data_IF_419575230161
#
_entry.id   IF_419575230161
#
_cell.length_a   1.000
_cell.length_b   1.000
_cell.length_c   1.000
_cell.angle_alpha   90.00
_cell.angle_beta   90.00
_cell.angle_gamma   90.00
#
_symmetry.space_group_name_H-M   'P 1'
#
loop_
_entity.id
_entity.type
_entity.pdbx_description
1 polymer ?
#
# COMPACT_ATOMS: atom_id res chain seq x y z
N UNK A 1 26.54 18.28 -3.04
CA UNK A 1 25.10 18.72 -3.77
C UNK A 1 24.76 17.23 -4.23
N UNK A 2 24.07 16.67 -3.63
CA UNK A 2 24.03 14.89 -3.72
C UNK A 2 22.45 14.68 -2.86
N UNK A 3 21.67 15.24 -2.38
CA UNK A 3 20.46 15.17 -1.85
C UNK A 3 19.39 15.01 -2.59
N UNK A 4 18.97 15.95 -3.70
CA UNK A 4 17.76 16.01 -4.50
C UNK A 4 17.34 15.16 -5.13
N UNK A 5 18.39 13.67 -5.86
CA UNK A 5 17.78 12.87 -5.96
C UNK A 5 17.03 11.98 -5.67
N UNK A 6 17.21 11.45 -4.52
CA UNK A 6 16.50 10.33 -3.44
C UNK A 6 15.60 10.59 -2.92
N UNK A 7 15.33 12.07 -2.52
CA UNK A 7 13.71 12.14 -2.45
C UNK A 7 13.11 12.48 -3.51
N UNK A 8 13.66 12.62 -4.86
CA UNK A 8 12.70 13.05 -5.78
C UNK A 8 11.98 11.34 -5.92
N UNK A 9 12.77 9.96 -6.00
CA UNK A 9 12.72 8.77 -6.24
C UNK A 9 12.15 7.99 -5.24
N UNK A 10 12.12 8.79 -4.32
CA UNK A 10 11.15 8.16 -3.61
C UNK A 10 9.69 8.73 -2.84
N UNK A 11 9.52 9.57 -3.80
CA UNK A 11 8.21 10.37 -3.98
C UNK A 11 7.31 9.40 -5.10
N UNK A 12 8.80 9.13 -6.49
CA UNK A 12 8.03 8.56 -7.44
C UNK A 12 7.49 7.50 -7.10
N UNK A 13 8.08 6.81 -5.99
CA UNK A 13 7.60 5.34 -5.74
C UNK A 13 6.27 5.37 -4.72
N UNK A 14 6.21 6.30 -3.98
CA UNK A 14 4.98 6.97 -3.83
C UNK A 14 3.65 6.82 -4.07
N UNK A 15 4.03 7.40 -5.30
CA UNK A 15 3.04 8.37 -6.23
C UNK A 15 2.55 7.27 -6.87
N UNK A 16 3.32 5.80 -7.30
CA UNK A 16 3.19 4.56 -8.32
C UNK A 16 2.42 3.43 -7.36
N UNK A 17 3.00 3.68 -6.12
CA UNK A 17 2.17 2.54 -5.41
C UNK A 17 0.92 3.12 -4.95
N UNK A 18 0.58 4.52 -4.42
CA UNK A 18 -0.36 5.23 -4.77
C UNK A 18 -1.72 4.76 -5.76
N UNK A 19 -1.06 5.26 -7.13
CA UNK A 19 -1.80 4.48 -8.08
C UNK A 19 -2.21 3.17 -8.44
N UNK A 20 -0.79 2.46 -7.65
CA UNK A 20 -1.49 1.27 -8.24
C UNK A 20 -2.76 0.46 -6.94
N UNK A 21 -2.80 0.94 -5.85
CA UNK A 21 -4.16 0.87 -4.93
C UNK A 21 -5.25 1.23 -5.55
N UNK A 22 -5.42 2.74 -6.26
CA UNK A 22 -6.49 3.32 -6.85
C UNK A 22 -6.79 2.13 -8.19
N UNK A 23 -6.10 1.95 -9.11
CA UNK A 23 -6.51 0.79 -9.67
C UNK A 23 -6.88 -0.74 -9.74
N UNK A 24 -6.13 -0.83 -8.12
CA UNK A 24 -6.87 -2.39 -7.68
C UNK A 24 -8.41 -1.42 -6.77
N UNK A 25 -8.49 -0.26 -6.50
CA UNK A 25 -10.04 0.13 -5.99
C UNK A 25 -11.19 -0.19 -7.23
N UNK A 26 -10.25 0.23 -8.48
CA UNK A 26 -11.34 0.15 -9.33
C UNK A 26 -11.51 -0.97 -9.99
N UNK A 27 -10.79 -1.95 -9.94
CA UNK A 27 -11.33 -3.37 -10.43
C UNK A 27 -11.38 -4.13 -9.33
N UNK A 28 -11.47 -3.65 -8.28
CA UNK A 28 -11.96 -4.43 -7.18
C UNK A 28 -11.53 -5.60 -6.68
N UNK A 29 -9.89 -5.38 -7.00
CA UNK A 29 -9.48 -7.12 -6.56
C UNK A 29 -8.33 -6.28 -6.35
N UNK A 30 -7.79 -7.07 -4.78
CA UNK A 30 -8.56 -7.69 -4.44
C UNK A 30 -9.60 -7.01 -3.48
N UNK A 31 -10.79 -7.80 -3.26
CA UNK A 31 -11.93 -7.41 -2.13
C UNK A 31 -11.27 -6.72 -1.13
N UNK A 32 -9.99 -7.15 -0.38
CA UNK A 32 -9.60 -6.28 1.15
C UNK A 32 -9.52 -4.67 0.80
N UNK A 33 -8.95 -4.66 -0.69
CA UNK A 33 -8.85 -2.81 -1.05
C UNK A 33 -10.16 -2.16 -0.54
N UNK A 34 -11.36 -2.47 -0.87
CA UNK A 34 -12.49 -1.57 -0.32
C UNK A 34 -13.00 -1.49 0.88
N UNK A 35 -12.70 -3.22 0.74
CA UNK A 35 -13.19 -3.28 2.70
C UNK A 35 -12.57 -2.64 3.89
N UNK A 36 -10.99 -2.25 3.53
CA UNK A 36 -10.00 -1.73 4.20
C UNK A 36 -10.37 -0.31 4.02
N UNK A 37 -10.49 0.32 3.08
CA UNK A 37 -10.96 1.94 2.65
C UNK A 37 -12.34 2.41 3.58
N UNK A 38 -13.29 1.36 3.08
CA UNK A 38 -14.66 1.83 3.69
C UNK A 38 -14.37 1.84 5.24
N UNK A 39 -13.92 0.90 5.72
CA UNK A 39 -13.63 0.20 7.13
C UNK A 39 -12.87 1.44 8.16
N UNK A 40 -11.73 2.35 7.40
CA UNK A 40 -10.52 3.04 7.92
C UNK A 40 -11.43 4.41 7.79
N UNK A 41 -12.25 4.58 6.68
CA UNK A 41 -13.22 5.75 6.27
C UNK A 41 -14.24 6.27 7.54
N UNK A 42 -14.93 4.98 8.03
CA UNK A 42 -15.63 5.23 9.09
C UNK A 42 -14.79 5.12 10.17
N UNK A 43 -13.92 4.79 10.60
CA UNK A 43 -12.93 4.98 12.01
C UNK A 43 -12.82 7.02 12.08
N UNK A 44 -12.72 7.36 10.80
CA UNK A 44 -12.88 8.52 10.48
C UNK A 44 -11.10 9.30 9.62
N UNK A 45 -10.62 8.37 9.30
CA UNK A 45 -9.50 8.25 8.68
C UNK A 45 -9.56 8.96 7.17
N UNK A 46 -8.90 10.28 6.63
CA UNK A 46 -8.89 10.91 5.22
C UNK A 46 -8.71 9.70 4.69
N UNK A 47 -9.28 9.78 2.87
CA UNK A 47 -9.45 9.06 2.06
C UNK A 47 -7.78 9.08 1.58
N UNK A 48 -6.51 10.19 1.44
CA UNK A 48 -5.53 10.11 0.92
C UNK A 48 -5.02 9.46 2.12
N UNK A 49 -4.78 9.60 3.46
CA UNK A 49 -3.93 9.13 4.38
C UNK A 49 -4.45 7.09 4.54
N UNK A 50 -5.59 6.82 3.80
CA UNK A 50 -5.41 5.69 3.88
C UNK A 50 -4.75 4.91 2.68
N UNK A 51 -5.04 5.69 1.75
CA UNK A 51 -4.53 5.21 0.23
C UNK A 51 -2.43 5.17 0.56
N UNK A 52 -2.48 5.93 1.13
CA UNK A 52 -0.94 6.25 1.74
C UNK A 52 -0.70 5.09 2.65
N UNK A 53 -1.50 4.72 4.20
CA UNK A 53 -0.67 3.67 4.03
C UNK A 53 -0.99 2.15 3.39
N UNK A 54 -2.32 1.65 2.75
CA UNK A 54 -2.41 1.43 1.70
C UNK A 54 -1.33 0.64 0.80
N UNK A 55 -0.53 1.67 0.41
CA UNK A 55 0.97 2.03 -0.49
C UNK A 55 1.75 1.49 0.24
N UNK A 56 1.88 1.66 1.89
CA UNK A 56 2.92 0.75 2.50
C UNK A 56 2.78 -0.54 2.73
N UNK A 57 1.89 -0.83 2.69
CA UNK A 57 1.21 -2.62 2.98
C UNK A 57 1.71 -3.12 1.26
N UNK A 58 1.87 -1.96 0.52
CA UNK A 58 1.91 -2.82 -1.09
C UNK A 58 3.08 -2.62 -0.77
N UNK A 59 4.00 -1.93 -0.43
CA UNK A 59 5.44 -1.71 -0.52
C UNK A 59 6.57 -2.78 0.01
N UNK A 60 6.00 -3.18 1.53
CA UNK A 60 6.39 -4.01 2.52
C UNK A 60 6.30 -5.74 1.56
N UNK A 61 5.25 -5.68 1.38
CA UNK A 61 5.33 -7.07 0.38
C UNK A 61 5.73 -7.15 -1.10
N UNK A 62 6.02 -5.86 -1.99
CA UNK A 62 7.10 -5.81 -2.86
C UNK A 62 8.64 -5.90 -2.62
N UNK A 63 8.76 -5.52 -1.20
CA UNK A 63 10.41 -5.20 -0.69
C UNK A 63 10.45 -6.88 -0.13
N UNK A 64 9.57 -7.45 -0.10
CA UNK A 64 9.85 -8.93 0.66
C UNK A 64 9.81 -9.86 -0.30
N UNK A 65 9.22 -9.99 -0.95
CA UNK A 65 9.19 -10.46 -2.70
C UNK A 65 10.63 -10.38 -3.15
N UNK A 66 10.99 -9.36 -3.40
CA UNK A 66 12.56 -9.13 -3.86
C UNK A 66 13.30 -9.38 -2.80
N UNK A 67 13.53 -9.48 -1.27
CA UNK A 67 14.21 -9.85 -0.23
C UNK A 67 14.33 -11.10 -0.57
N UNK A 68 13.43 -11.68 -0.47
CA UNK A 68 13.75 -13.03 -0.04
C UNK A 68 13.20 -13.99 -1.64
N UNK A 69 13.68 -13.70 -2.34
CA UNK A 69 13.13 -13.93 -4.26
C UNK A 69 11.78 -15.15 -4.31
N UNK A 70 10.82 -14.58 -3.40
CA UNK A 70 9.43 -15.02 -3.46
C UNK A 70 8.87 -14.78 -4.19
N UNK A 71 7.56 -15.36 -4.92
CA UNK A 71 6.90 -14.53 -5.54
C UNK A 71 5.82 -13.44 -4.42
N UNK A 72 4.98 -12.76 -5.10
CA UNK A 72 4.12 -11.55 -4.37
C UNK A 72 2.89 -12.76 -3.79
N UNK A 73 2.62 -12.47 -2.00
CA UNK A 73 1.61 -13.16 -1.42
C UNK A 73 0.63 -12.06 -1.55
N UNK A 74 -0.62 -12.86 -2.01
CA UNK A 74 -1.79 -12.07 -2.08
C UNK A 74 -2.47 -12.65 -0.31
N UNK A 75 -2.28 -13.79 -0.14
CA UNK A 75 -3.02 -14.28 0.84
C UNK A 75 -2.40 -13.12 2.56
N UNK A 76 -0.85 -12.74 2.33
CA UNK A 76 -0.20 -12.08 3.04
C UNK A 76 -1.00 -10.70 2.79
N UNK A 77 -0.50 -10.21 2.16
CA UNK A 77 -1.21 -8.86 1.38
C UNK A 77 -1.99 -8.30 1.76
N UNK A 78 -3.45 -9.35 1.57
CA UNK A 78 -4.78 -8.95 2.28
C UNK A 78 -4.99 -8.80 3.87
N UNK A 79 -4.24 -9.88 4.05
CA UNK A 79 -3.97 -9.84 5.71
C UNK A 79 -3.84 -8.61 6.30
N UNK A 80 -2.52 -7.65 5.67
CA UNK A 80 -1.96 -6.87 6.10
C UNK A 80 -2.98 -5.50 5.61
N UNK A 81 -3.47 -5.80 4.58
CA UNK A 81 -4.93 -4.43 4.55
C UNK A 81 -5.73 -4.78 5.33
N UNK A 82 -6.29 -5.55 5.92
CA UNK A 82 -7.06 -5.93 7.05
C UNK A 82 -7.05 -5.80 8.05
N UNK A 83 -5.19 -5.70 8.79
CA UNK A 83 -4.84 -5.41 9.65
C UNK A 83 -4.93 -3.61 10.01
N UNK A 84 -4.39 -2.58 8.94
CA UNK A 84 -4.97 -1.14 9.30
C UNK A 84 -5.38 -0.86 9.78
N UNK A 85 -5.52 0.39 11.11
CA UNK A 85 -3.75 0.84 10.67
C UNK A 85 -2.61 0.48 11.29
N UNK A 86 -3.02 -0.79 11.85
CA UNK A 86 -1.17 -1.27 12.27
C UNK A 86 -0.53 -1.62 11.02
N UNK A 87 0.53 -0.74 10.81
CA UNK A 87 1.64 -1.17 9.83
C UNK A 87 2.03 -2.34 10.07
N UNK A 88 2.83 -2.62 8.74
CA UNK A 88 3.94 -3.99 8.77
C UNK A 88 4.92 -3.43 9.42
N UNK A 89 5.59 -4.46 10.57
CA UNK A 89 6.98 -3.95 11.22
C UNK A 89 8.04 -4.12 10.38
#
# INVERSE_FOLDING_TARGET
MTDTTADDDETFAEETLIQAIENQLEAGDPPATQATLNKLTLVGYERDEILKMMALVLADEIRQMLEQDRPFDAIRYETQLRNLPDLPD
#
